data_IF_301146040219
#
_entry.id   IF_301146040219
#
_cell.length_a   1.000
_cell.length_b   1.000
_cell.length_c   1.000
_cell.angle_alpha   90.00
_cell.angle_beta   90.00
_cell.angle_gamma   90.00
#
_symmetry.space_group_name_H-M   'P 1'
#
loop_
_entity.id
_entity.type
_entity.pdbx_description
1 polymer ?
#
# COMPACT_ATOMS: atom_id res chain seq x y z
N UNK A 1 -32.88 46.91 31.28
CA UNK A 1 -33.83 46.44 32.24
C UNK A 1 -33.97 44.79 31.97
N UNK A 2 -33.83 43.94 32.81
CA UNK A 2 -33.44 42.15 32.80
C UNK A 2 -35.22 41.81 32.49
N UNK A 3 -35.07 40.89 32.12
CA UNK A 3 -35.96 39.39 32.07
C UNK A 3 -35.00 38.53 32.13
N UNK A 4 -35.02 37.11 33.57
CA UNK A 4 -34.49 36.39 33.48
C UNK A 4 -35.15 35.57 34.31
N UNK A 5 -35.49 34.19 33.37
CA UNK A 5 -36.72 33.15 34.62
C UNK A 5 -36.25 31.97 33.26
N UNK A 6 -35.15 30.75 33.96
CA UNK A 6 -35.01 29.54 34.70
C UNK A 6 -36.69 28.81 34.48
N UNK A 7 -36.29 27.42 33.19
CA UNK A 7 -36.07 25.95 34.17
C UNK A 7 -36.91 24.92 33.54
N UNK A 8 -36.52 23.43 33.46
CA UNK A 8 -35.43 23.01 33.48
C UNK A 8 -36.09 21.83 33.06
N UNK A 9 -35.26 20.76 32.86
CA UNK A 9 -34.65 19.50 32.79
C UNK A 9 -35.63 18.35 33.25
N UNK A 10 -35.46 17.78 31.51
CA UNK A 10 -35.30 15.49 31.76
C UNK A 10 -34.49 14.91 31.11
N UNK A 11 -33.98 14.18 32.27
CA UNK A 11 -33.16 13.14 32.44
C UNK A 11 -33.48 11.66 32.31
N UNK A 12 -32.48 10.78 31.73
CA UNK A 12 -32.73 9.46 31.85
C UNK A 12 -33.83 8.76 31.02
N UNK A 13 -33.64 7.35 30.11
CA UNK A 13 -32.56 6.20 30.38
C UNK A 13 -32.04 5.70 29.08
N UNK A 14 -31.06 5.40 28.99
CA UNK A 14 -30.65 3.96 28.85
C UNK A 14 -31.28 2.53 27.91
N UNK A 15 -30.73 2.22 27.05
CA UNK A 15 -30.93 1.01 26.49
C UNK A 15 -29.68 0.54 26.16
N UNK A 16 -28.80 -0.02 27.18
CA UNK A 16 -27.31 -1.21 26.44
C UNK A 16 -27.78 -2.04 25.58
N UNK A 17 -27.10 -2.09 24.23
CA UNK A 17 -27.30 -3.21 23.74
C UNK A 17 -26.08 -3.46 22.43
N UNK A 18 -25.49 -4.66 22.54
CA UNK A 18 -24.11 -5.26 22.46
C UNK A 18 -23.34 -5.38 21.58
N UNK A 19 -22.19 -4.95 22.16
CA UNK A 19 -21.25 -4.80 21.41
C UNK A 19 -21.03 -6.40 20.54
N UNK A 20 -20.71 -6.59 19.18
CA UNK A 20 -20.56 -7.82 18.70
C UNK A 20 -19.54 -7.62 18.09
N UNK A 21 -18.56 -8.37 19.08
CA UNK A 21 -16.98 -8.96 18.55
C UNK A 21 -16.95 -9.41 17.35
N UNK A 22 -16.30 -8.24 16.35
CA UNK A 22 -15.78 -8.66 15.49
C UNK A 22 -15.17 -9.56 15.22
N UNK A 23 -15.45 -10.88 14.46
CA UNK A 23 -14.39 -12.26 14.55
C UNK A 23 -13.47 -11.45 13.31
N UNK A 24 -12.46 -11.85 14.05
CA UNK A 24 -11.13 -11.46 13.24
C UNK A 24 -10.38 -12.67 12.54
N UNK A 25 -10.97 -13.65 12.47
CA UNK A 25 -10.63 -15.38 11.81
C UNK A 25 -10.91 -15.46 10.58
N UNK A 26 -11.62 -14.33 9.86
CA UNK A 26 -11.96 -14.81 8.67
C UNK A 26 -10.76 -13.87 7.49
N UNK A 27 -9.38 -13.66 8.07
CA UNK A 27 -8.14 -13.91 7.14
C UNK A 27 -7.19 -14.72 7.26
N UNK A 28 -7.76 -15.54 8.14
CA UNK A 28 -6.56 -16.93 8.19
C UNK A 28 -6.52 -17.99 7.28
N UNK A 29 -7.53 -18.14 6.24
CA UNK A 29 -7.96 -19.80 5.85
C UNK A 29 -7.44 -19.83 4.45
N UNK A 30 -7.13 -18.50 3.33
CA UNK A 30 -6.96 -18.38 2.46
C UNK A 30 -5.38 -18.15 2.06
N UNK A 31 -4.54 -18.23 2.91
CA UNK A 31 -3.27 -18.86 2.68
C UNK A 31 -2.54 -19.20 3.40
N UNK A 32 -2.62 -20.60 3.42
CA UNK A 32 -2.53 -22.36 3.88
C UNK A 32 -2.13 -22.57 2.50
N UNK A 33 -2.35 -22.64 1.69
CA UNK A 33 -2.64 -23.40 0.45
C UNK A 33 -1.56 -23.52 -0.59
N UNK A 34 -0.30 -23.45 -0.29
CA UNK A 34 1.18 -23.23 -1.36
C UNK A 34 2.18 -24.75 -0.86
N UNK A 35 2.26 -25.90 -1.26
CA UNK A 35 3.27 -26.87 -0.62
C UNK A 35 4.42 -26.38 -1.15
N UNK A 36 5.71 -26.50 -0.13
CA UNK A 36 7.23 -26.30 0.00
C UNK A 36 7.19 -28.11 -0.02
N UNK A 37 8.13 -27.80 -1.12
CA UNK A 37 8.59 -29.22 -2.30
C UNK A 37 10.06 -29.21 -1.51
N UNK A 38 10.41 -29.73 -1.09
CA UNK A 38 11.55 -30.03 -0.52
C UNK A 38 11.97 -31.83 -1.95
N UNK A 39 13.79 -30.74 -2.03
CA UNK A 39 14.45 -31.46 -1.97
C UNK A 39 15.09 -33.17 -3.07
N UNK A 40 15.86 -33.20 -3.75
CA UNK A 40 16.74 -34.20 -3.14
C UNK A 40 18.76 -34.01 -3.48
N UNK A 41 18.91 -34.52 -2.10
CA UNK A 41 20.63 -34.93 -1.96
C UNK A 41 21.31 -35.28 -3.33
N UNK A 42 22.07 -35.48 -3.28
CA UNK A 42 22.91 -36.69 -2.98
C UNK A 42 24.84 -36.64 -2.12
N UNK A 43 24.93 -37.92 -2.07
CA UNK A 43 26.09 -38.33 -1.11
C UNK A 43 27.72 -38.06 -1.58
N UNK A 44 28.43 -37.88 -0.58
CA UNK A 44 29.92 -39.08 -0.72
C UNK A 44 30.73 -37.88 0.65
N UNK A 45 31.47 -38.24 1.25
CA UNK A 45 31.78 -39.32 2.05
C UNK A 45 32.78 -38.94 3.43
N UNK A 46 32.95 -40.21 4.06
CA UNK A 46 33.37 -40.27 5.54
C UNK A 46 35.17 -39.91 5.57
N UNK A 47 35.53 -39.32 6.37
CA UNK A 47 36.82 -39.68 7.35
C UNK A 47 36.59 -39.31 8.88
N UNK A 48 37.42 -40.06 9.89
CA UNK A 48 37.80 -40.21 10.57
C UNK A 48 38.10 -39.32 12.16
N UNK A 49 37.85 -39.36 13.36
CA UNK A 49 38.80 -38.58 14.21
C UNK A 49 40.12 -39.17 14.99
N UNK A 50 40.91 -38.43 15.83
CA UNK A 50 39.72 -38.62 17.85
C UNK A 50 40.83 -37.56 18.52
N UNK A 51 39.89 -37.28 19.81
CA UNK A 51 40.69 -36.69 21.08
C UNK A 51 41.61 -35.98 20.92
N UNK A 52 41.98 -35.04 22.56
CA UNK A 52 41.20 -34.95 23.61
C UNK A 52 41.86 -33.82 23.78
N UNK A 53 41.80 -33.02 25.60
CA UNK A 53 40.74 -32.15 26.08
C UNK A 53 40.87 -30.56 26.86
N UNK A 54 40.32 -29.91 27.16
CA UNK A 54 40.11 -29.25 28.58
C UNK A 54 39.51 -28.20 28.87
N UNK A 55 38.98 -28.19 29.66
CA UNK A 55 37.75 -26.62 29.88
C UNK A 55 38.47 -25.92 30.15
N UNK A 56 37.50 -24.51 30.44
CA UNK A 56 37.51 -23.18 31.01
C UNK A 56 36.43 -22.72 30.42
N UNK A 57 35.28 -22.54 31.71
CA UNK A 57 34.32 -21.71 31.79
C UNK A 57 34.22 -19.84 31.46
N UNK A 58 34.06 -19.41 30.36
CA UNK A 58 33.46 -18.74 29.98
C UNK A 58 32.10 -18.06 29.53
N UNK A 59 31.39 -17.03 30.82
CA UNK A 59 29.81 -16.54 30.45
C UNK A 59 29.11 -16.36 29.36
N UNK A 60 28.15 -16.74 29.14
CA UNK A 60 27.55 -16.54 27.70
C UNK A 60 27.12 -14.60 28.10
N UNK A 61 28.47 -13.95 26.61
CA UNK A 61 28.24 -12.98 26.26
C UNK A 61 26.53 -12.96 25.79
N UNK A 62 25.47 -11.85 26.38
CA UNK A 62 24.44 -11.64 25.29
C UNK A 62 25.10 -10.93 24.05
N UNK A 63 25.28 -11.52 23.03
CA UNK A 63 25.40 -11.12 21.38
C UNK A 63 23.50 -10.72 21.46
N UNK A 64 23.55 -9.60 21.53
CA UNK A 64 22.76 -9.19 20.94
C UNK A 64 22.60 -10.01 19.49
N UNK A 65 21.98 -10.60 19.05
CA UNK A 65 21.55 -11.16 17.44
C UNK A 65 20.61 -9.82 17.15
N UNK A 66 21.56 -8.62 16.76
CA UNK A 66 21.05 -7.63 15.90
C UNK A 66 20.29 -8.33 14.62
N UNK A 67 18.92 -8.05 14.90
CA UNK A 67 17.82 -8.38 13.92
C UNK A 67 18.37 -8.24 12.77
N UNK A 68 19.05 -9.21 11.93
CA UNK A 68 19.19 -9.68 10.48
C UNK A 68 18.62 -8.52 9.93
N UNK A 69 19.54 -7.52 9.03
CA UNK A 69 18.93 -6.54 8.31
C UNK A 69 19.35 -7.33 7.17
N UNK A 70 18.15 -8.13 6.85
CA UNK A 70 18.23 -8.23 5.21
C UNK A 70 17.56 -6.92 4.75
N UNK A 71 18.91 -6.30 4.77
CA UNK A 71 18.49 -4.34 3.51
C UNK A 71 18.12 -4.93 1.93
N UNK A 72 16.83 -5.58 2.35
CA UNK A 72 16.29 -5.84 0.39
C UNK A 72 15.80 -4.35 0.28
N UNK A 73 17.20 -4.03 -0.33
CA UNK A 73 16.98 -3.14 -2.11
C UNK A 73 16.41 -2.69 -2.21
N UNK A 74 14.88 -1.79 -2.32
CA UNK A 74 13.65 -1.30 -2.55
C UNK A 74 14.60 -1.34 -4.34
N UNK A 75 13.67 -2.27 -5.34
CA UNK A 75 14.13 -2.06 -6.93
C UNK A 75 13.66 -0.47 -7.21
N UNK A 76 15.18 -0.15 -7.80
CA UNK A 76 14.97 1.63 -8.84
C UNK A 76 14.03 1.82 -9.74
N UNK A 77 13.30 1.05 -9.72
CA UNK A 77 12.17 1.37 -10.98
C UNK A 77 10.77 2.22 -10.23
N UNK A 78 10.42 2.54 -9.58
CA UNK A 78 9.41 3.64 -9.56
C UNK A 78 9.23 4.52 -11.30
N UNK A 79 7.80 4.40 -11.51
CA UNK A 79 7.61 4.62 -13.31
C UNK A 79 7.43 3.65 -14.08
N UNK A 80 7.70 2.55 -13.62
CA UNK A 80 7.12 1.32 -15.02
C UNK A 80 5.54 1.24 -15.05
N UNK A 81 4.59 2.25 -14.74
CA UNK A 81 3.73 2.29 -14.46
C UNK A 81 2.37 2.48 -15.46
N UNK A 82 3.14 1.39 -16.55
CA UNK A 82 2.20 1.13 -17.90
C UNK A 82 1.19 -0.06 -17.36
N UNK A 83 0.13 0.06 -16.51
CA UNK A 83 -1.13 -0.72 -16.63
C UNK A 83 -1.64 -0.49 -17.90
N UNK A 84 -1.72 -1.75 -18.67
CA UNK A 84 -2.54 -1.90 -19.99
C UNK A 84 -4.07 -1.80 -19.95
N UNK A 85 -4.81 -0.69 -20.78
CA UNK A 85 -6.28 -0.48 -20.71
C UNK A 85 -6.97 -1.33 -20.46
N UNK A 86 -7.70 -0.56 -20.19
CA UNK A 86 -9.48 -1.94 -19.90
C UNK A 86 -9.28 -2.42 -20.78
N UNK A 87 -9.15 -4.14 -20.75
CA UNK A 87 -10.31 -4.85 -21.18
C UNK A 87 -11.05 -5.72 -19.66
N UNK A 88 -12.30 -5.25 -19.98
CA UNK A 88 -13.96 -6.12 -18.74
C UNK A 88 -12.63 -7.10 -18.03
N UNK A 89 -13.00 -6.80 -17.09
CA UNK A 89 -12.80 -8.37 -15.99
C UNK A 89 -13.08 -9.37 -16.69
N UNK A 90 -12.48 -9.71 -17.41
CA UNK A 90 -12.80 -11.30 -18.27
C UNK A 90 -13.33 -12.61 -16.65
N UNK A 91 -14.61 -13.04 -16.96
CA UNK A 91 -15.17 -13.41 -15.77
C UNK A 91 -14.05 -14.53 -16.12
N UNK A 92 -12.81 -14.23 -15.30
CA UNK A 92 -12.12 -15.66 -14.94
C UNK A 92 -12.68 -16.84 -13.94
N UNK A 93 -14.15 -17.17 -14.04
CA UNK A 93 -14.67 -18.83 -12.96
C UNK A 93 -13.53 -19.42 -13.42
N UNK A 94 -12.70 -19.19 -12.55
CA UNK A 94 -12.03 -20.87 -12.42
C UNK A 94 -13.10 -21.94 -12.12
N UNK A 95 -13.28 -22.77 -12.79
CA UNK A 95 -13.94 -24.34 -12.30
C UNK A 95 -13.11 -24.55 -11.73
N UNK A 96 -12.76 -24.34 -10.48
CA UNK A 96 -12.40 -25.62 -9.25
C UNK A 96 -13.26 -25.80 -8.31
N UNK A 97 -14.31 -27.26 -8.29
CA UNK A 97 -15.27 -27.58 -7.69
C UNK A 97 -14.72 -27.47 -6.03
N UNK A 98 -15.59 -27.29 -4.90
CA UNK A 98 -15.95 -27.21 -3.91
C UNK A 98 -14.70 -28.00 -3.04
N UNK A 99 -14.06 -26.72 -2.17
CA UNK A 99 -13.61 -26.87 -0.53
C UNK A 99 -14.61 -25.35 -0.27
N UNK A 100 -15.24 -25.54 0.79
CA UNK A 100 -16.48 -25.10 1.97
C UNK A 100 -15.23 -23.75 2.57
N UNK A 101 -14.92 -22.64 2.61
CA UNK A 101 -14.55 -21.98 3.16
C UNK A 101 -15.93 -20.82 3.10
N UNK A 102 -16.16 -20.36 4.61
CA UNK A 102 -17.54 -19.54 4.39
C UNK A 102 -17.13 -17.88 4.33
N UNK A 103 -16.40 -17.25 3.45
CA UNK A 103 -15.72 -16.18 2.55
C UNK A 103 -16.67 -16.08 1.28
N UNK A 104 -17.59 -15.15 1.02
CA UNK A 104 -17.86 -14.21 -0.14
C UNK A 104 -16.81 -14.23 -1.31
N UNK A 105 -16.84 -14.19 -2.40
CA UNK A 105 -15.33 -13.91 -3.48
C UNK A 105 -15.68 -12.64 -3.10
N UNK A 106 -13.88 -12.06 -3.35
CA UNK A 106 -13.57 -10.64 -3.40
C UNK A 106 -14.50 -10.17 -4.50
N UNK A 107 -15.28 -8.89 -4.18
CA UNK A 107 -16.07 -7.86 -4.91
C UNK A 107 -14.94 -7.57 -6.32
N UNK A 108 -15.56 -7.33 -7.15
CA UNK A 108 -14.66 -7.19 -8.60
C UNK A 108 -14.15 -5.40 -8.01
N UNK A 109 -13.17 -5.22 -8.57
CA UNK A 109 -12.09 -3.95 -8.17
C UNK A 109 -13.08 -2.85 -8.67
N UNK A 110 -13.43 -2.51 -9.56
CA UNK A 110 -14.15 -1.38 -10.61
C UNK A 110 -15.59 -1.19 -9.96
N UNK A 111 -16.13 -2.32 -9.26
CA UNK A 111 -17.41 -1.77 -8.50
C UNK A 111 -17.17 -1.42 -7.40
N UNK A 112 -16.23 -0.66 -6.55
CA UNK A 112 -15.96 0.02 -5.50
C UNK A 112 -15.30 1.42 -6.43
N UNK A 113 -15.17 1.47 -7.83
CA UNK A 113 -14.50 3.03 -8.35
C UNK A 113 -15.61 3.96 -8.19
N UNK A 114 -14.84 5.01 -7.76
CA UNK A 114 -16.05 6.17 -7.25
C UNK A 114 -16.12 7.01 -9.22
N UNK A 115 -14.82 7.30 -9.61
CA UNK A 115 -14.56 8.46 -10.67
C UNK A 115 -13.56 7.19 -11.14
N UNK A 116 -13.74 7.39 -12.54
CA UNK A 116 -12.70 6.47 -13.83
C UNK A 116 -11.59 7.58 -14.05
N UNK A 117 -10.08 7.10 -14.21
CA UNK A 117 -9.33 7.77 -14.60
C UNK A 117 -8.67 7.75 -15.89
N UNK A 118 -9.05 7.87 -17.25
CA UNK A 118 -8.31 7.13 -18.28
C UNK A 118 -7.30 7.34 -19.05
N UNK A 119 -6.40 6.71 -18.84
CA UNK A 119 -5.13 6.56 -19.70
C UNK A 119 -4.20 7.92 -18.99
N UNK A 120 -4.36 8.99 -18.17
CA UNK A 120 -3.39 9.58 -17.38
C UNK A 120 -1.65 8.88 -16.97
N UNK A 121 -1.74 7.94 -16.84
CA UNK A 121 -0.10 7.22 -16.46
C UNK A 121 0.10 6.52 -17.37
N UNK A 122 -0.21 6.98 -18.37
CA UNK A 122 0.65 5.86 -20.10
C UNK A 122 2.01 6.13 -20.13
N UNK A 123 2.22 7.20 -19.50
CA UNK A 123 4.26 8.22 -19.70
C UNK A 123 5.09 7.22 -18.10
N UNK A 124 3.93 6.66 -16.94
CA UNK A 124 4.40 6.44 -15.89
C UNK A 124 4.44 7.74 -14.69
N UNK A 125 3.86 8.52 -14.98
CA UNK A 125 3.84 9.45 -14.01
C UNK A 125 3.57 10.01 -12.85
N UNK A 126 3.26 8.29 -12.45
CA UNK A 126 2.47 8.24 -11.17
C UNK A 126 2.63 8.62 -9.34
N UNK A 127 4.13 9.59 -9.48
CA UNK A 127 4.50 9.67 -8.24
C UNK A 127 3.65 11.24 -8.47
N UNK A 128 3.55 11.92 -9.91
CA UNK A 128 3.45 13.29 -10.13
C UNK A 128 1.75 12.99 -10.31
N UNK A 129 1.14 12.12 -10.85
CA UNK A 129 -0.36 12.72 -10.31
C UNK A 129 -0.88 12.57 -8.91
N UNK A 130 -0.30 11.66 -8.61
CA UNK A 130 -0.50 11.22 -6.78
C UNK A 130 -0.47 12.62 -6.21
N UNK A 131 0.47 12.89 -6.38
CA UNK A 131 1.31 14.71 -5.73
C UNK A 131 -0.18 16.04 -6.10
N UNK A 132 -0.45 15.76 -7.23
CA UNK A 132 -1.36 17.30 -7.79
C UNK A 132 -2.95 16.49 -7.32
N UNK A 133 -3.27 14.87 -6.95
CA UNK A 133 -4.30 14.37 -6.46
C UNK A 133 -4.31 14.77 -5.53
N UNK A 134 -3.41 14.86 -4.42
CA UNK A 134 -3.43 15.17 -2.91
C UNK A 134 -3.49 16.40 -2.50
N UNK A 135 -3.28 17.80 -3.78
CA UNK A 135 -3.26 19.20 -3.57
C UNK A 135 -4.90 19.47 -3.86
N UNK A 136 -5.60 18.37 -4.39
CA UNK A 136 -6.62 18.84 -4.95
C UNK A 136 -8.07 18.16 -4.34
N UNK A 137 -7.84 17.94 -2.87
CA UNK A 137 -8.78 17.05 -1.87
C UNK A 137 -9.81 17.85 -1.61
N UNK A 138 -9.74 19.27 -1.48
CA UNK A 138 -10.85 19.94 -1.42
C UNK A 138 -12.06 19.87 -2.76
N UNK A 139 -11.78 19.50 -4.18
CA UNK A 139 -12.35 19.62 -5.18
C UNK A 139 -13.30 17.98 -5.23
N UNK A 140 -14.23 18.39 -5.85
CA UNK A 140 -14.91 17.03 -6.06
C UNK A 140 -14.45 15.91 -6.63
N UNK A 141 -14.52 14.78 -6.15
CA UNK A 141 -14.38 13.25 -7.19
C UNK A 141 -14.09 13.50 -8.76
N UNK A 142 -14.77 14.13 -9.43
CA UNK A 142 -15.36 14.14 -10.69
C UNK A 142 -13.99 14.92 -11.57
N UNK A 143 -14.08 16.54 -10.25
CA UNK A 143 -13.17 17.56 -10.56
C UNK A 143 -11.53 17.47 -10.55
N UNK A 144 -11.62 16.42 -9.44
CA UNK A 144 -10.11 16.00 -9.33
C UNK A 144 -9.60 15.49 -10.53
N UNK A 145 -10.36 14.14 -11.33
CA UNK A 145 -10.08 13.48 -12.31
C UNK A 145 -10.05 13.83 -13.61
N UNK A 146 -11.22 15.30 -13.68
CA UNK A 146 -10.95 16.49 -14.85
C UNK A 146 -9.98 16.94 -14.90
N UNK A 147 -9.27 17.23 -13.56
CA UNK A 147 -7.90 18.16 -13.61
C UNK A 147 -6.70 17.38 -13.99
N UNK A 148 -6.82 15.78 -13.80
CA UNK A 148 -5.60 14.90 -14.00
C UNK A 148 -5.70 14.28 -15.55
N UNK A 149 -6.85 14.19 -16.07
CA UNK A 149 -7.00 13.55 -17.49
C UNK A 149 -5.96 14.08 -18.83
N UNK A 150 -5.50 12.96 -19.72
CA UNK A 150 -4.05 13.71 -20.67
C UNK A 150 -4.65 15.28 -20.94
N UNK A 151 -3.70 15.78 -20.95
CA UNK A 151 -3.81 16.89 -21.67
C UNK A 151 -4.04 18.49 -20.60
N UNK A 152 -4.44 18.30 -19.24
CA UNK A 152 -5.36 19.08 -18.87
C UNK A 152 -4.04 19.59 -18.28
N UNK A 153 -4.18 20.97 -17.56
CA UNK A 153 -3.17 21.65 -17.09
C UNK A 153 -2.56 20.53 -15.78
N UNK A 154 -3.10 20.03 -15.04
CA UNK A 154 -3.09 19.46 -13.77
C UNK A 154 -2.19 18.05 -14.18
N UNK A 155 -2.75 17.57 -15.37
CA UNK A 155 -1.59 16.12 -15.87
C UNK A 155 -0.58 16.79 -16.26
N UNK A 156 -0.09 17.98 -17.28
CA UNK A 156 1.16 18.45 -17.81
C UNK A 156 2.09 18.80 -16.20
N UNK A 157 1.35 19.36 -15.24
CA UNK A 157 1.92 19.67 -13.75
C UNK A 157 2.12 18.53 -13.17
N UNK A 158 1.56 17.55 -13.39
CA UNK A 158 2.22 15.77 -12.79
C UNK A 158 2.79 15.89 -13.55
N UNK A 159 3.26 15.59 -14.74
CA UNK A 159 4.23 15.27 -15.57
C UNK A 159 6.00 16.21 -15.11
N UNK A 160 5.58 17.22 -15.51
CA UNK A 160 7.04 18.09 -14.70
C UNK A 160 7.60 17.61 -13.78
N UNK A 161 6.48 17.60 -12.60
CA UNK A 161 6.91 16.88 -11.18
C UNK A 161 7.69 15.60 -11.59
N UNK A 162 6.97 14.68 -11.86
CA UNK A 162 7.45 13.25 -12.38
C UNK A 162 8.99 13.30 -13.07
N UNK A 163 9.18 14.17 -13.72
CA UNK A 163 10.51 14.56 -14.55
C UNK A 163 11.79 15.02 -13.66
N UNK A 164 11.13 16.16 -12.39
CA UNK A 164 12.29 16.34 -12.24
C UNK A 164 12.16 15.37 -10.61
N UNK A 165 11.06 14.63 -10.33
CA UNK A 165 11.46 13.24 -9.42
C UNK A 165 12.67 12.49 -9.79
N UNK A 166 12.48 12.17 -11.01
CA UNK A 166 13.65 11.44 -12.18
C UNK A 166 15.28 12.01 -12.13
N UNK A 167 14.92 13.07 -12.31
CA UNK A 167 16.67 13.90 -12.31
C UNK A 167 16.73 14.31 -11.24
N UNK A 168 16.15 14.51 -9.90
CA UNK A 168 16.56 14.43 -8.77
C UNK A 168 17.41 12.89 -8.06
N UNK A 169 16.46 11.80 -8.84
CA UNK A 169 16.82 10.60 -7.76
C UNK A 169 18.24 10.55 -8.80
N UNK A 170 18.53 10.39 -9.99
CA UNK A 170 19.42 9.98 -10.64
C UNK A 170 20.74 10.48 -10.71
N UNK A 171 20.39 12.36 -10.25
CA UNK A 171 21.28 13.03 -9.83
C UNK A 171 22.04 12.19 -8.00
N UNK A 172 21.10 12.30 -7.32
CA UNK A 172 21.62 11.68 -5.89
C UNK A 172 22.09 9.84 -6.07
N UNK A 173 21.87 9.81 -7.09
CA UNK A 173 22.38 8.45 -7.26
C UNK A 173 23.92 8.10 -7.77
N UNK A 174 23.89 9.11 -8.64
CA UNK A 174 25.63 9.97 -8.81
C UNK A 174 26.47 10.07 -7.95
N UNK A 175 25.65 11.09 -7.36
CA UNK A 175 26.23 11.88 -5.81
C UNK A 175 27.09 10.11 -4.84
N UNK A 176 26.30 9.45 -5.18
CA UNK A 176 26.87 8.14 -3.87
C UNK A 176 25.51 7.59 -2.98
N UNK A 177 24.64 7.99 -3.25
CA UNK A 177 22.87 7.78 -2.30
C UNK A 177 22.51 6.37 -2.59
N UNK A 178 22.12 5.44 -1.86
CA UNK A 178 21.47 4.55 -2.11
C UNK A 178 20.63 4.58 -2.63
N UNK A 179 19.77 2.98 -3.13
CA UNK A 179 18.54 3.93 -4.35
C UNK A 179 17.24 3.65 -3.04
N UNK A 180 17.18 3.43 -2.64
CA UNK A 180 16.13 3.45 -1.59
C UNK A 180 15.85 5.30 -0.83
N UNK A 181 17.06 5.43 -0.63
CA UNK A 181 17.89 6.73 -0.20
C UNK A 181 17.21 7.81 -1.10
N UNK A 182 17.72 7.83 -2.28
CA UNK A 182 17.67 8.83 -3.17
C UNK A 182 16.34 8.76 -3.59
N UNK A 183 15.23 7.65 -3.62
CA UNK A 183 14.16 7.73 -4.31
C UNK A 183 13.25 8.62 -2.70
N UNK A 184 13.06 8.01 -1.74
CA UNK A 184 12.52 8.85 -0.44
C UNK A 184 12.87 10.64 -0.50
N UNK A 185 14.31 10.49 -0.83
CA UNK A 185 14.53 11.91 -1.08
C UNK A 185 13.96 12.64 -2.00
N UNK A 186 13.92 12.29 -3.15
CA UNK A 186 13.40 12.99 -4.46
C UNK A 186 12.15 12.74 -4.03
N UNK A 187 11.43 11.82 -3.78
CA UNK A 187 9.97 11.86 -3.74
C UNK A 187 9.55 13.08 -2.54
N UNK A 188 10.35 13.17 -1.49
CA UNK A 188 9.97 14.17 -0.51
C UNK A 188 10.03 15.63 -0.64
N UNK A 189 11.38 15.86 -1.79
CA UNK A 189 11.45 17.36 -2.23
C UNK A 189 10.46 17.22 -3.22
N UNK A 190 10.16 16.67 -3.92
CA UNK A 190 8.73 16.78 -5.30
C UNK A 190 7.00 16.83 -4.51
N UNK A 191 7.23 16.57 -3.72
CA UNK A 191 6.08 16.68 -2.66
C UNK A 191 6.01 17.79 -1.79
N UNK A 192 6.79 18.28 -1.17
CA UNK A 192 7.37 19.35 -0.57
C UNK A 192 7.23 20.74 -1.97
N UNK A 193 7.70 20.53 -2.81
CA UNK A 193 7.49 21.58 -3.92
C UNK A 193 5.60 21.95 -4.66
N UNK A 194 5.25 20.64 -4.13
CA UNK A 194 4.12 20.24 -4.38
C UNK A 194 3.31 21.06 -3.51
N UNK A 195 3.46 22.04 -2.45
CA UNK A 195 3.28 22.30 -0.92
C UNK A 195 2.48 21.12 -0.24
N UNK A 196 2.67 20.01 -0.32
CA UNK A 196 2.66 19.05 0.53
C UNK A 196 3.68 18.73 1.32
N UNK A 197 2.84 18.40 2.56
CA UNK A 197 4.31 17.71 4.09
C UNK A 197 4.19 16.46 3.98
N UNK A 198 5.16 15.80 3.60
CA UNK A 198 5.57 14.46 3.72
C UNK A 198 6.34 14.19 5.24
N UNK A 199 5.80 13.16 5.66
CA UNK A 199 6.55 12.91 7.14
C UNK A 199 8.14 12.63 6.65
N UNK A 200 8.64 12.08 5.70
CA UNK A 200 10.07 12.05 5.47
C UNK A 200 10.35 10.52 5.70
N UNK A 201 9.64 9.91 5.80
CA UNK A 201 9.82 8.45 6.81
C UNK A 201 9.05 7.65 5.75
N UNK A 202 9.06 6.64 5.47
CA UNK A 202 8.63 5.38 4.82
C UNK A 202 8.68 4.19 5.58
N UNK A 203 7.17 3.65 6.13
CA UNK A 203 7.28 2.28 6.92
C UNK A 203 7.27 1.45 6.04
N UNK A 204 7.93 0.09 5.49
CA UNK A 204 7.56 -1.02 4.57
C UNK A 204 7.33 -2.21 5.45
N UNK A 205 6.49 -2.86 4.68
CA UNK A 205 5.40 -4.08 4.97
C UNK A 205 5.95 -4.64 3.66
N UNK A 206 5.82 -6.05 4.18
CA UNK A 206 5.90 -7.42 3.92
C UNK A 206 4.13 -7.26 2.96
N UNK A 207 3.95 -7.56 1.72
CA UNK A 207 2.29 -7.95 1.05
C UNK A 207 2.63 -9.51 1.19
N UNK A 208 1.22 -9.90 2.59
CA UNK A 208 0.66 -11.35 2.11
C UNK A 208 1.35 -11.67 3.71
N UNK A 209 1.57 -10.30 4.96
CA UNK A 209 1.59 -10.57 6.23
C UNK A 209 0.27 -10.16 6.73
N UNK A 210 -0.67 -10.88 6.99
CA UNK A 210 -1.83 -10.38 7.56
C UNK A 210 -1.67 -9.29 8.52
N UNK A 211 -0.69 -9.62 9.91
CA UNK A 211 -1.28 -9.16 11.41
C UNK A 211 -0.27 -7.49 10.69
N UNK A 212 0.56 -7.30 10.10
CA UNK A 212 0.94 -6.39 9.50
C UNK A 212 0.28 -5.83 9.06
N UNK A 213 -0.31 -5.99 7.70
CA UNK A 213 -0.86 -5.23 7.26
C UNK A 213 -2.45 -4.47 7.15
N UNK A 214 -2.77 -5.26 8.83
CA UNK A 214 -4.20 -4.84 8.95
C UNK A 214 -3.74 -3.80 9.93
N UNK A 215 -2.37 -3.26 10.66
CA UNK A 215 -2.06 -2.30 11.38
C UNK A 215 -1.77 -0.97 10.68
N UNK A 216 -1.66 -1.57 9.13
CA UNK A 216 -1.40 -0.43 7.90
C UNK A 216 -2.40 0.24 7.76
N UNK A 217 -4.11 -0.74 7.71
CA UNK A 217 -4.75 -0.76 7.02
C UNK A 217 -5.68 0.65 8.44
N UNK A 218 -5.20 0.28 9.71
CA UNK A 218 -5.88 1.39 10.91
C UNK A 218 -5.35 2.30 10.44
N UNK A 219 -4.29 2.67 10.28
CA UNK A 219 -3.13 3.86 10.11
C UNK A 219 -4.06 5.02 8.91
N UNK A 220 -4.18 4.01 7.81
CA UNK A 220 -4.28 4.62 6.71
C UNK A 220 -6.30 5.28 6.62
N UNK A 221 -6.90 4.41 7.29
CA UNK A 221 -8.31 4.70 7.44
C UNK A 221 -8.74 5.28 8.76
N UNK A 222 -7.44 5.63 9.54
CA UNK A 222 -7.51 6.70 10.65
C UNK A 222 -8.03 8.33 10.08
N UNK A 223 -9.38 8.55 10.41
CA UNK A 223 -9.95 10.07 10.40
C UNK A 223 -9.17 11.41 10.20
N UNK A 224 -9.34 11.82 9.36
CA UNK A 224 -8.58 12.68 8.50
C UNK A 224 -6.86 12.37 7.95
N UNK A 225 -6.49 11.15 8.09
CA UNK A 225 -4.95 10.51 7.35
C UNK A 225 -5.12 10.61 5.86
N UNK A 226 -3.97 11.27 5.36
CA UNK A 226 -3.60 11.31 4.08
C UNK A 226 -2.31 10.64 4.02
N UNK A 227 -2.01 9.63 3.47
CA UNK A 227 -1.12 8.60 2.90
C UNK A 227 -0.60 8.43 1.50
N UNK A 228 0.93 8.39 1.04
CA UNK A 228 1.26 7.99 -0.43
C UNK A 228 1.69 6.39 0.37
N UNK A 229 1.49 5.78 -1.08
CA UNK A 229 2.26 4.40 -0.68
C UNK A 229 2.73 3.70 -1.90
N UNK A 230 3.85 3.38 -2.08
CA UNK A 230 4.72 2.77 -2.82
C UNK A 230 4.57 1.41 -3.28
N UNK A 231 3.72 1.06 -3.80
CA UNK A 231 3.33 -0.45 -4.31
C UNK A 231 4.86 -1.24 -5.00
N UNK A 232 5.53 -2.41 -4.51
CA UNK A 232 6.33 -2.61 -5.15
C UNK A 232 6.35 -4.55 -5.59
N UNK A 233 6.54 -4.63 -6.94
CA UNK A 233 6.00 -6.23 -7.79
C UNK A 233 7.48 -6.61 -7.21
N UNK A 234 7.07 -8.30 -7.45
CA UNK A 234 8.07 -9.01 -7.09
C UNK A 234 8.60 -9.44 -8.72
N UNK A 235 8.16 -9.03 -10.17
CA UNK A 235 8.83 -9.02 -11.11
C UNK A 235 9.50 -7.56 -11.43
N UNK A 236 9.84 -7.18 -10.03
CA UNK A 236 10.42 -5.62 -10.35
C UNK A 236 9.75 -4.43 -10.60
N UNK A 237 9.65 -3.45 -10.47
CA UNK A 237 9.31 -2.22 -10.84
C UNK A 237 8.33 -1.34 -9.65
N UNK A 238 7.92 -0.03 -9.60
CA UNK A 238 7.03 -0.04 -8.19
C UNK A 238 6.20 0.86 -9.01
N UNK A 239 4.87 1.48 -8.26
CA UNK A 239 3.69 2.13 -8.29
C UNK A 239 3.29 2.88 -7.26
N UNK A 240 3.23 4.28 -7.19
CA UNK A 240 2.64 4.88 -6.59
C UNK A 240 1.40 5.09 -6.66
N UNK A 241 0.21 5.05 -4.99
CA UNK A 241 -1.23 5.31 -4.95
C UNK A 241 -0.95 6.05 -3.78
N UNK A 242 -2.63 6.67 -3.63
CA UNK A 242 -2.60 7.57 -2.66
C UNK A 242 -4.07 7.27 -1.81
N UNK A 243 -3.95 7.97 -0.20
CA UNK A 243 -5.19 7.79 0.45
C UNK A 243 -5.27 8.98 1.03
N UNK A 244 -6.57 9.11 1.20
CA UNK A 244 -7.55 10.19 2.51
C UNK A 244 -8.48 9.60 2.86
N UNK A 245 -8.18 9.93 4.38
CA UNK A 245 -9.90 8.82 4.79
C UNK A 245 -10.18 10.41 5.34
N UNK A 246 -11.88 10.54 5.44
CA UNK A 246 -12.52 11.58 6.00
C UNK A 246 -14.23 10.90 6.50
N UNK A 247 -14.47 11.29 7.50
CA UNK A 247 -15.79 10.99 7.96
C UNK A 247 -16.21 9.68 8.12
N UNK A 248 -15.15 8.45 8.51
CA UNK A 248 -15.45 6.99 8.05
C UNK A 248 -15.44 6.44 6.79
N UNK A 249 -15.13 7.01 5.86
CA UNK A 249 -14.69 6.89 4.58
C UNK A 249 -13.13 6.89 4.27
N UNK A 250 -12.71 6.40 3.41
CA UNK A 250 -11.30 6.24 3.09
C UNK A 250 -11.61 6.16 1.32
N UNK A 251 -10.57 7.12 0.56
CA UNK A 251 -10.60 7.41 -0.75
C UNK A 251 -9.19 6.63 -1.04
N UNK A 252 -8.97 6.33 -2.13
CA UNK A 252 -7.67 5.47 -2.77
C UNK A 252 -7.75 5.61 -4.40
N UNK A 253 -6.80 6.76 -4.34
CA UNK A 253 -6.43 6.73 -5.71
C UNK A 253 -5.66 6.08 -6.33
N UNK A 254 -5.11 5.33 -7.57
CA UNK A 254 -4.94 4.89 -8.06
C UNK A 254 -4.41 5.18 -9.71
N UNK A 255 -3.28 6.06 -10.01
CA UNK A 255 -2.89 6.36 -11.19
C UNK A 255 -3.26 5.83 -12.68
N UNK A 256 -3.36 4.90 -12.74
CA UNK A 256 -4.01 3.71 -13.45
C UNK A 256 -5.28 3.48 -13.25
N UNK A 257 -6.35 4.02 -12.65
CA UNK A 257 -7.76 3.42 -12.71
C UNK A 257 -8.46 4.42 -12.59
N UNK A 258 -8.28 5.45 -11.15
CA UNK A 258 -8.95 6.44 -10.68
C UNK A 258 -9.35 6.81 -9.61
N UNK A 259 -10.68 6.81 -8.80
CA UNK A 259 -10.43 6.81 -7.05
C UNK A 259 -11.47 5.71 -7.25
N UNK A 260 -11.59 5.13 -5.96
CA UNK A 260 -11.89 4.09 -5.43
C UNK A 260 -12.86 4.71 -3.83
N UNK A 261 -13.63 5.09 -3.19
CA UNK A 261 -14.02 5.64 -2.41
C UNK A 261 -15.05 4.58 -1.68
N UNK A 262 -14.54 3.88 -0.47
CA UNK A 262 -15.61 3.05 0.42
C UNK A 262 -15.38 3.14 2.03
N UNK A 263 -16.26 2.75 2.81
CA UNK A 263 -16.24 2.70 3.89
C UNK A 263 -15.34 2.30 4.37
N UNK A 264 -14.61 2.64 5.92
CA UNK A 264 -12.79 2.65 6.05
C UNK A 264 -12.95 1.27 6.54
N UNK A 265 -14.04 0.29 7.11
CA UNK A 265 -13.92 -1.33 7.33
C UNK A 265 -13.70 -1.79 6.19
N UNK A 266 -14.18 -1.20 4.94
CA UNK A 266 -14.04 -2.46 3.58
C UNK A 266 -12.80 -1.85 2.99
N UNK A 267 -11.97 -1.43 3.00
CA UNK A 267 -10.35 -1.07 2.50
C UNK A 267 -9.68 -2.29 2.38
N UNK A 268 -9.82 -2.98 3.30
CA UNK A 268 -8.76 -4.26 3.28
C UNK A 268 -9.58 -5.18 1.67
N UNK A 269 -10.84 -4.95 1.71
CA UNK A 269 -11.21 -5.99 0.75
C UNK A 269 -11.16 -5.48 -0.62
N UNK A 270 -10.76 -3.60 -0.70
CA UNK A 270 -10.41 -2.80 -1.63
C UNK A 270 -8.51 -3.15 -1.93
N UNK A 271 -7.99 -3.36 -0.99
CA UNK A 271 -6.79 -3.37 -1.41
C UNK A 271 -6.26 -5.19 -1.75
N UNK A 272 -7.20 -5.89 -1.70
CA UNK A 272 -7.29 -7.36 -1.65
C UNK A 272 -7.28 -7.24 -3.27
N UNK A 273 -8.29 -6.67 -3.49
CA UNK A 273 -9.04 -6.40 -5.00
C UNK A 273 -8.11 -5.80 -6.00
N UNK A 274 -7.54 -4.70 -5.45
CA UNK A 274 -6.22 -4.23 -6.38
C UNK A 274 -5.33 -5.23 -6.66
N UNK A 275 -4.97 -5.68 -5.21
CA UNK A 275 -3.82 -6.45 -5.52
C UNK A 275 -3.87 -7.36 -6.65
N UNK A 276 -5.05 -8.11 -6.36
CA UNK A 276 -5.85 -9.30 -7.49
C UNK A 276 -5.60 -8.52 -9.33
N UNK A 277 -5.98 -7.36 -9.26
CA UNK A 277 -6.18 -6.69 -10.27
C UNK A 277 -4.94 -6.74 -11.26
N UNK A 278 -3.79 -6.21 -10.19
CA UNK A 278 -2.10 -6.50 -10.90
C UNK A 278 -2.04 -7.59 -10.73
N UNK A 279 -2.41 -8.65 -9.99
CA UNK A 279 -1.52 -9.76 -10.50
C UNK A 279 -2.21 -10.66 -11.50
N UNK A 280 -3.53 -10.33 -12.02
CA UNK A 280 -4.64 -10.89 -12.79
C UNK A 280 -3.79 -10.23 -14.18
N UNK A 281 -3.48 -11.58 -15.25
CA UNK A 281 -3.56 -11.02 -16.71
C UNK A 281 -4.90 -9.54 -17.21
N UNK A 282 -4.34 -8.37 -18.03
CA UNK A 282 -2.73 -8.36 -18.71
C UNK A 282 -1.73 -8.07 -17.82
N UNK A 283 -1.44 -7.83 -16.66
CA UNK A 283 -0.84 -7.05 -15.97
C UNK A 283 0.23 -8.44 -15.57
N UNK A 284 0.12 -9.27 -14.90
CA UNK A 284 0.81 -10.17 -14.41
C UNK A 284 1.61 -9.80 -13.29
N UNK A 285 1.68 -8.57 -12.33
CA UNK A 285 2.73 -8.02 -11.34
C UNK A 285 2.04 -8.49 -10.03
N UNK A 286 2.84 -9.27 -8.95
CA UNK A 286 2.46 -9.58 -7.96
C UNK A 286 2.92 -8.84 -6.66
N UNK A 287 1.91 -8.03 -5.98
CA UNK A 287 2.89 -7.07 -4.90
C UNK A 287 3.74 -7.87 -3.87
N UNK A 288 4.61 -7.31 -3.74
CA UNK A 288 5.44 -8.22 -2.70
C UNK A 288 5.88 -7.62 -1.88
N UNK A 289 6.01 -5.89 -2.06
CA UNK A 289 6.28 -5.03 -0.61
C UNK A 289 5.61 -3.26 -0.53
N UNK A 290 4.83 -3.29 0.61
CA UNK A 290 3.98 -1.86 0.23
C UNK A 290 4.97 -0.95 1.33
N UNK A 291 5.32 0.39 0.55
CA UNK A 291 5.68 1.31 1.80
C UNK A 291 4.43 2.61 1.94
N UNK A 292 4.41 2.61 3.17
CA UNK A 292 4.03 4.39 3.30
C UNK A 292 4.62 5.47 4.39
N UNK A 293 4.09 6.17 3.39
CA UNK A 293 4.23 7.72 4.37
C UNK A 293 3.31 8.34 4.17
N UNK A 294 3.48 8.98 5.77
CA UNK A 294 2.06 9.87 6.07
C UNK A 294 2.10 11.75 5.52
N UNK A 295 1.65 11.76 4.99
CA UNK A 295 1.35 13.30 4.84
C UNK A 295 0.37 14.04 5.59
N UNK A 296 1.00 15.29 5.94
CA UNK A 296 0.29 15.92 6.99
C UNK A 296 -0.57 17.02 6.64
#
# INVERSE_FOLDING_TARGET
MDNRISGSSTRASQADEPRQSVDSDSFTETLAGLPSRAAPDPHAGLSLAPTQPYSLVSQPRIVELETSSFAWELPDKMGLCASKPHTSDADFHSSTSSSSTTSPPPRPLFEYRTVELPQANVDGICVGLTAEWLRNLSSSPSARMDALIPESEGHHSAAERQQQYQDLKDRLRSEGAGASQADLEAQNTILREAGLAPSGRENKYGFGEPSRFSRVLDKITGDGSKYLLSLYFAEGGAHTVATSASNGTTTLFDPNYGEFTVPSDQMGSLFQSLANRYRNPPNGRHLSTVTTQKMY
#
